data_IF_109279170422
#
_entry.id   IF_109279170422
#
_cell.length_a   1.000
_cell.length_b   1.000
_cell.length_c   1.000
_cell.angle_alpha   90.00
_cell.angle_beta   90.00
_cell.angle_gamma   90.00
#
_symmetry.space_group_name_H-M   'P 1'
#
loop_
_entity.id
_entity.type
_entity.pdbx_description
1 polymer ?
#
# COMPACT_ATOMS: atom_id res chain seq x y z
N UNK A 1 44.52 -24.03 31.28
CA UNK A 1 42.85 -24.29 31.45
C UNK A 1 42.13 -23.33 30.59
N UNK A 2 41.77 -24.84 29.34
CA UNK A 2 41.39 -24.47 27.81
C UNK A 2 39.97 -23.52 28.13
N UNK A 3 39.58 -22.41 28.21
CA UNK A 3 38.04 -22.10 28.19
C UNK A 3 37.45 -22.39 26.90
N UNK A 4 36.61 -23.17 27.40
CA UNK A 4 35.60 -23.62 26.37
C UNK A 4 34.78 -22.52 25.30
N UNK A 5 35.31 -22.77 24.32
CA UNK A 5 34.69 -21.54 23.44
C UNK A 5 32.98 -22.60 22.85
N UNK A 6 31.74 -21.45 23.08
CA UNK A 6 30.86 -22.05 22.57
C UNK A 6 30.14 -21.18 21.41
N UNK A 7 29.24 -22.45 20.25
CA UNK A 7 28.53 -21.36 19.58
C UNK A 7 27.50 -21.06 19.88
N UNK A 8 27.30 -19.32 19.77
CA UNK A 8 26.09 -18.42 19.50
C UNK A 8 25.15 -19.32 18.95
N UNK A 9 25.07 -19.93 18.00
CA UNK A 9 23.48 -20.20 18.01
C UNK A 9 23.01 -21.85 18.09
N UNK A 10 23.98 -22.32 17.92
CA UNK A 10 23.28 -23.33 18.89
C UNK A 10 23.59 -24.10 19.91
N UNK A 11 24.30 -22.95 20.42
CA UNK A 11 25.13 -23.21 22.38
C UNK A 11 26.10 -24.31 22.96
N UNK A 12 26.07 -25.18 21.85
CA UNK A 12 27.20 -26.33 21.69
C UNK A 12 28.80 -26.09 21.31
N UNK A 13 29.65 -26.35 22.34
CA UNK A 13 31.06 -26.41 21.98
C UNK A 13 31.81 -26.09 20.58
N UNK A 14 32.07 -25.04 20.73
CA UNK A 14 32.58 -24.50 18.92
C UNK A 14 34.19 -25.15 19.23
N UNK A 15 34.11 -26.42 18.04
CA UNK A 15 35.12 -27.04 17.31
C UNK A 15 36.30 -25.86 16.89
N UNK A 16 37.89 -26.30 17.13
CA UNK A 16 38.97 -25.43 16.21
C UNK A 16 38.76 -25.04 15.07
N UNK A 17 37.70 -25.25 14.29
CA UNK A 17 37.63 -24.88 13.02
C UNK A 17 36.41 -23.57 12.95
N UNK A 18 36.25 -23.04 13.93
CA UNK A 18 34.25 -22.52 13.94
C UNK A 18 34.82 -20.78 13.64
N UNK A 19 33.78 -20.17 13.22
CA UNK A 19 34.10 -19.23 12.65
C UNK A 19 33.48 -18.02 13.61
N UNK A 20 34.71 -17.11 13.97
CA UNK A 20 34.43 -15.77 15.11
C UNK A 20 34.10 -14.79 14.42
N UNK A 21 33.11 -13.67 15.32
CA UNK A 21 32.72 -12.70 14.39
C UNK A 21 33.74 -11.38 15.00
N UNK A 22 34.05 -10.96 14.45
CA UNK A 22 34.98 -9.69 14.28
C UNK A 22 34.30 -8.25 15.84
N UNK A 23 33.38 -8.08 15.83
CA UNK A 23 32.86 -7.30 16.63
C UNK A 23 32.97 -8.02 18.28
N UNK A 24 31.88 -8.81 18.00
CA UNK A 24 31.76 -9.37 19.10
C UNK A 24 32.22 -10.71 19.75
N UNK A 25 33.69 -11.36 19.17
CA UNK A 25 34.16 -12.45 19.33
C UNK A 25 33.30 -13.52 19.57
N UNK A 26 31.93 -13.41 19.26
CA UNK A 26 30.99 -14.82 19.08
C UNK A 26 31.81 -16.03 18.20
N UNK A 27 31.71 -16.75 18.51
CA UNK A 27 32.03 -18.48 17.64
C UNK A 27 30.75 -19.14 17.56
N UNK A 28 30.78 -19.68 15.66
CA UNK A 28 30.21 -20.18 15.22
C UNK A 28 30.48 -21.02 14.55
N UNK A 29 29.40 -22.82 14.70
CA UNK A 29 29.82 -23.73 13.81
C UNK A 29 29.95 -23.20 11.92
N UNK A 30 30.46 -23.67 11.47
CA UNK A 30 30.30 -23.46 9.58
C UNK A 30 29.36 -23.40 9.20
N UNK A 31 28.71 -24.81 9.89
CA UNK A 31 27.41 -25.11 9.40
C UNK A 31 25.81 -24.03 10.21
N UNK A 32 26.28 -23.71 11.15
CA UNK A 32 25.30 -22.67 11.67
C UNK A 32 26.00 -21.38 11.28
N UNK A 33 26.82 -20.65 11.22
CA UNK A 33 26.87 -19.62 10.48
C UNK A 33 26.39 -19.18 9.26
N UNK A 34 26.29 -20.84 7.95
CA UNK A 34 25.71 -20.81 6.92
C UNK A 34 23.93 -20.80 6.79
N UNK A 35 23.79 -20.93 7.95
CA UNK A 35 21.60 -21.00 8.26
C UNK A 35 21.49 -19.78 9.03
N UNK A 36 22.65 -18.92 9.50
CA UNK A 36 22.26 -17.70 10.27
C UNK A 36 21.70 -16.36 9.50
N UNK A 37 20.42 -16.08 9.74
CA UNK A 37 20.46 -14.55 8.87
C UNK A 37 20.90 -13.60 9.11
N UNK A 38 21.55 -12.77 8.23
CA UNK A 38 22.00 -11.33 8.22
C UNK A 38 23.40 -11.47 8.69
N UNK A 39 24.32 -12.74 8.62
CA UNK A 39 25.35 -12.86 8.92
C UNK A 39 26.31 -12.69 7.34
N UNK A 40 27.11 -11.32 7.16
CA UNK A 40 28.02 -11.71 6.46
C UNK A 40 29.70 -12.25 6.40
N UNK A 41 29.94 -13.08 5.70
CA UNK A 41 31.02 -13.98 5.71
C UNK A 41 32.17 -12.31 5.12
N UNK A 42 33.06 -12.57 6.22
CA UNK A 42 34.43 -11.27 5.52
C UNK A 42 35.38 -11.98 5.04
N UNK A 43 36.03 -13.32 5.41
CA UNK A 43 37.04 -13.90 5.61
C UNK A 43 36.74 -15.30 5.66
N UNK A 44 37.29 -16.85 5.53
CA UNK A 44 37.81 -18.09 5.47
C UNK A 44 37.22 -18.10 7.13
N UNK A 45 37.74 -17.67 8.13
CA UNK A 45 37.70 -17.77 9.69
C UNK A 45 37.23 -16.76 10.35
N UNK A 46 36.49 -15.52 9.69
CA UNK A 46 35.69 -14.30 9.90
C UNK A 46 34.86 -14.21 9.44
N UNK A 47 33.58 -13.65 10.84
CA UNK A 47 32.46 -13.50 10.16
C UNK A 47 31.62 -11.81 11.00
N UNK A 48 30.95 -11.28 10.26
CA UNK A 48 30.08 -10.29 10.61
C UNK A 48 28.70 -10.62 11.58
N UNK A 49 28.45 -10.86 12.15
CA UNK A 49 26.96 -11.24 13.25
C UNK A 49 26.41 -10.33 13.62
N UNK A 50 27.52 -8.93 13.77
CA UNK A 50 26.65 -7.72 14.12
C UNK A 50 26.72 -6.96 13.17
N UNK A 51 25.23 -7.15 12.45
CA UNK A 51 24.71 -6.32 11.14
C UNK A 51 25.36 -5.13 11.53
N UNK A 52 25.85 -4.13 11.19
CA UNK A 52 25.05 -3.19 10.80
C UNK A 52 24.11 -2.50 9.95
N UNK A 53 23.38 -3.51 10.48
CA UNK A 53 21.70 -2.34 10.53
C UNK A 53 22.10 -1.06 11.06
N UNK A 54 21.89 0.03 10.31
CA UNK A 54 21.73 0.88 10.96
C UNK A 54 20.47 0.67 11.94
N UNK A 55 20.61 0.36 13.37
CA UNK A 55 19.85 0.67 14.51
C UNK A 55 19.56 2.58 14.58
N UNK A 56 19.08 3.08 13.41
CA UNK A 56 18.52 4.70 13.79
C UNK A 56 18.04 4.39 15.70
N UNK A 57 18.93 5.06 16.12
CA UNK A 57 18.69 5.03 17.60
C UNK A 57 16.98 5.07 17.80
N UNK A 58 16.34 5.85 16.68
CA UNK A 58 14.69 6.29 17.07
C UNK A 58 14.12 4.91 16.78
N UNK A 59 14.33 4.00 16.26
CA UNK A 59 14.15 2.48 16.40
C UNK A 59 13.28 1.77 17.41
N UNK A 60 14.82 2.00 18.60
CA UNK A 60 14.46 1.32 19.53
C UNK A 60 13.96 2.30 20.59
N UNK A 61 14.35 3.49 20.53
CA UNK A 61 13.43 4.94 21.47
C UNK A 61 12.16 4.32 20.84
N UNK A 62 11.65 4.02 19.90
CA UNK A 62 10.19 4.22 19.35
C UNK A 62 9.63 2.73 19.98
N UNK A 63 10.20 1.63 20.12
CA UNK A 63 9.83 0.28 20.99
C UNK A 63 9.73 0.72 22.32
N UNK A 64 10.45 1.21 23.00
CA UNK A 64 10.51 1.72 24.55
C UNK A 64 9.06 2.34 24.58
N UNK A 65 9.43 3.72 24.32
CA UNK A 65 8.42 4.31 24.03
C UNK A 65 6.69 3.49 23.79
N UNK A 66 6.82 3.12 23.01
CA UNK A 66 5.24 2.02 22.84
C UNK A 66 5.11 1.13 23.88
N UNK A 67 5.78 0.35 24.47
CA UNK A 67 5.94 -0.59 25.29
C UNK A 67 5.49 0.04 26.81
N UNK A 68 6.16 1.30 27.05
CA UNK A 68 5.33 2.25 28.58
C UNK A 68 3.85 2.44 28.16
N UNK A 69 3.40 3.10 26.94
CA UNK A 69 2.51 3.42 26.62
C UNK A 69 1.28 2.23 26.97
N UNK A 70 1.67 1.01 26.31
CA UNK A 70 1.05 -0.52 26.52
C UNK A 70 0.62 -0.48 28.27
N UNK A 71 1.70 -0.49 29.17
CA UNK A 71 1.66 -0.61 30.43
C UNK A 71 0.62 0.17 31.82
N UNK A 72 0.87 1.50 31.05
CA UNK A 72 -0.40 3.01 31.85
C UNK A 72 -1.01 3.26 31.42
N UNK A 73 -1.19 2.88 30.10
CA UNK A 73 -2.62 3.63 29.38
C UNK A 73 -2.70 5.41 29.22
N UNK A 74 -1.24 6.11 29.66
CA UNK A 74 -1.06 7.19 29.30
C UNK A 74 0.14 7.26 28.15
N UNK A 75 -0.58 8.22 27.14
CA UNK A 75 -0.10 8.03 26.06
C UNK A 75 1.69 9.22 26.27
N UNK A 76 2.68 8.69 25.96
CA UNK A 76 3.50 9.81 26.24
C UNK A 76 4.04 10.47 24.86
N UNK A 77 4.31 11.57 25.70
CA UNK A 77 5.10 12.61 24.83
C UNK A 77 6.39 12.18 23.58
N UNK A 78 6.78 11.47 24.29
CA UNK A 78 7.63 11.32 23.28
C UNK A 78 7.43 11.01 22.14
N UNK A 79 5.65 9.58 21.94
CA UNK A 79 5.57 9.15 20.67
C UNK A 79 4.76 10.61 20.13
N UNK A 80 4.58 11.45 20.59
CA UNK A 80 3.68 12.79 19.70
C UNK A 80 5.36 13.43 19.05
N UNK A 81 5.72 13.85 19.98
CA UNK A 81 7.56 14.27 19.12
C UNK A 81 7.88 13.56 18.11
N UNK A 82 8.26 11.95 18.16
CA UNK A 82 8.25 11.75 17.22
C UNK A 82 6.94 11.74 15.91
N UNK A 83 5.86 11.54 16.01
CA UNK A 83 4.94 11.78 15.14
C UNK A 83 5.39 13.12 14.17
N UNK A 84 6.00 13.83 15.19
CA UNK A 84 5.87 15.36 14.33
C UNK A 84 7.04 15.70 13.73
N UNK A 85 8.00 14.99 14.48
CA UNK A 85 9.40 14.82 13.63
C UNK A 85 9.17 14.01 12.16
N UNK A 86 8.16 13.07 12.21
CA UNK A 86 8.06 12.34 10.87
C UNK A 86 7.13 12.83 9.76
N UNK A 87 6.52 13.68 10.93
CA UNK A 87 5.76 14.77 9.33
C UNK A 87 7.05 15.51 8.86
N UNK A 88 7.30 16.17 9.59
CA UNK A 88 8.24 17.24 9.09
C UNK A 88 9.08 16.92 7.90
N UNK A 89 9.76 15.76 8.46
CA UNK A 89 10.16 15.24 6.80
C UNK A 89 9.62 14.83 5.95
N UNK A 90 8.76 13.97 6.46
CA UNK A 90 7.45 13.98 5.03
C UNK A 90 7.46 15.16 4.35
N UNK A 91 7.20 16.53 5.35
CA UNK A 91 6.62 17.94 4.74
C UNK A 91 7.74 18.57 3.78
N UNK A 92 8.83 18.19 4.48
CA UNK A 92 10.46 18.90 3.88
C UNK A 92 10.57 18.07 2.81
N UNK A 93 10.40 16.66 2.35
CA UNK A 93 10.39 16.22 1.17
C UNK A 93 9.56 16.62 0.12
N UNK A 94 8.28 16.31 0.35
CA UNK A 94 7.31 16.94 -0.57
C UNK A 94 7.41 18.85 -0.57
N UNK A 95 7.68 19.40 0.03
CA UNK A 95 8.85 20.80 -0.21
C UNK A 95 9.69 20.72 -1.39
N UNK A 96 10.74 19.60 -1.25
CA UNK A 96 11.42 19.58 -1.76
C UNK A 96 11.17 19.07 -3.54
N UNK A 97 9.97 17.95 -3.65
CA UNK A 97 9.26 17.73 -4.76
C UNK A 97 8.79 18.98 -5.73
N UNK A 98 8.10 19.78 -4.65
CA UNK A 98 7.23 20.70 -5.36
C UNK A 98 8.18 22.09 -5.70
N UNK A 99 10.01 22.08 -5.42
CA UNK A 99 10.39 22.94 -5.89
C UNK A 99 10.94 22.41 -6.89
N UNK A 100 11.25 20.85 -7.30
CA UNK A 100 11.89 20.48 -8.35
C UNK A 100 11.01 20.58 -9.96
N UNK A 101 9.22 20.51 -9.64
CA UNK A 101 8.22 20.46 -9.96
C UNK A 101 8.58 22.20 -10.81
N UNK A 102 8.69 22.89 -10.06
CA UNK A 102 8.34 24.50 -10.09
C UNK A 102 9.46 25.21 -10.88
N UNK A 103 11.09 24.66 -10.66
CA UNK A 103 12.14 24.74 -11.25
C UNK A 103 11.89 24.07 -12.98
N UNK A 104 10.94 22.84 -13.38
CA UNK A 104 10.62 22.05 -14.56
C UNK A 104 10.27 22.95 -15.14
N UNK A 105 8.67 23.75 -14.35
CA UNK A 105 7.87 24.50 -15.15
C UNK A 105 8.43 25.72 -15.82
N UNK A 106 9.49 26.28 -14.62
CA UNK A 106 10.82 27.48 -15.40
C UNK A 106 11.14 27.14 -16.37
N UNK A 107 11.63 26.27 -16.02
CA UNK A 107 12.48 25.68 -17.68
C UNK A 107 11.74 25.94 -18.98
N UNK A 108 10.45 25.10 -19.05
CA UNK A 108 9.22 24.66 -19.81
C UNK A 108 9.32 25.94 -20.23
N UNK A 109 8.81 27.20 -19.37
CA UNK A 109 8.47 27.92 -19.77
C UNK A 109 9.58 29.07 -20.69
N UNK A 110 10.54 28.84 -20.29
CA UNK A 110 12.25 29.48 -21.07
C UNK A 110 12.38 28.97 -22.27
N UNK A 111 11.75 27.35 -22.46
CA UNK A 111 11.71 27.30 -23.74
C UNK A 111 10.91 27.60 -24.79
N UNK A 112 9.62 27.74 -24.21
CA UNK A 112 8.66 28.29 -24.83
C UNK A 112 8.71 29.77 -25.25
N UNK A 113 9.50 30.49 -24.37
CA UNK A 113 9.92 31.63 -25.11
C UNK A 113 10.62 31.89 -25.85
N UNK A 114 11.63 31.28 -25.82
CA UNK A 114 12.88 30.80 -26.56
C UNK A 114 12.44 30.57 -28.17
N UNK A 115 11.26 29.59 -28.29
CA UNK A 115 10.48 29.02 -29.62
C UNK A 115 9.92 30.23 -30.42
N UNK A 116 8.99 30.89 -29.21
CA UNK A 116 8.11 32.19 -30.24
C UNK A 116 9.18 33.14 -30.36
N UNK A 117 10.30 33.38 -30.20
CA UNK A 117 11.15 34.63 -30.34
C UNK A 117 11.92 34.26 -31.68
N UNK A 118 12.42 32.27 -31.93
CA UNK A 118 12.53 32.82 -33.47
C UNK A 118 11.65 32.94 -34.54
N UNK A 119 10.65 32.80 -34.10
CA UNK A 119 9.82 32.60 -35.31
C UNK A 119 9.33 33.77 -36.04
N UNK A 120 9.83 35.07 -35.27
CA UNK A 120 9.51 36.15 -36.18
C UNK A 120 11.04 37.10 -36.57
N UNK A 121 12.18 36.18 -36.62
CA UNK A 121 12.80 36.83 -37.57
C UNK A 121 13.72 36.10 -38.98
N UNK A 122 12.36 35.59 -39.35
CA UNK A 122 12.66 34.57 -40.83
C UNK A 122 11.80 35.47 -41.29
N UNK A 123 11.22 36.66 -41.63
CA UNK A 123 10.48 36.70 -42.69
C UNK A 123 10.85 38.44 -42.54
N UNK A 124 11.90 38.78 -43.12
CA UNK A 124 12.16 39.76 -44.00
C UNK A 124 13.58 39.61 -45.07
N UNK A 125 13.13 39.19 -46.17
CA UNK A 125 13.48 39.92 -47.12
C UNK A 125 12.64 39.18 -47.93
N UNK A 126 11.77 39.61 -48.69
CA UNK A 126 11.74 40.05 -50.24
C UNK A 126 10.50 40.19 -50.67
N UNK A 127 10.07 41.79 -51.25
CA UNK A 127 9.41 42.46 -52.43
C UNK A 127 8.30 42.72 -51.60
N UNK A 128 8.40 44.39 -51.64
CA UNK A 128 7.44 45.73 -51.88
C UNK A 128 6.32 44.86 -52.62
N UNK A 129 4.75 45.28 -52.31
CA UNK A 129 3.86 46.15 -53.70
C UNK A 129 3.07 46.51 -52.57
N UNK A 130 2.82 48.42 -53.05
CA UNK A 130 2.09 49.04 -52.75
C UNK A 130 0.44 48.52 -52.84
N UNK A 131 -0.42 48.82 -51.67
CA UNK A 131 -1.64 49.82 -51.90
C UNK A 131 -2.02 50.03 -50.29
N UNK A 132 -2.74 51.01 -50.96
CA UNK A 132 -3.64 51.94 -49.62
C UNK A 132 -4.49 51.46 -49.19
N UNK A 133 -5.05 52.16 -47.64
CA UNK A 133 -6.11 52.45 -47.48
C UNK A 133 -7.13 51.78 -46.52
N UNK A 134 -7.11 52.31 -45.28
CA UNK A 134 -8.45 53.04 -44.82
C UNK A 134 -8.90 51.49 -43.62
N UNK A 135 -8.60 52.30 -42.11
CA UNK A 135 -9.37 51.50 -40.91
C UNK A 135 -10.34 50.63 -40.49
N UNK A 136 -9.77 50.09 -39.89
CA UNK A 136 -10.23 50.56 -38.43
C UNK A 136 -10.10 50.00 -37.26
N UNK A 137 -9.59 50.48 -35.70
CA UNK A 137 -9.69 50.28 -34.59
C UNK A 137 -10.42 49.59 -34.06
N UNK A 138 -10.25 48.62 -33.20
CA UNK A 138 -10.96 47.86 -32.39
C UNK A 138 -10.01 47.88 -31.00
N UNK A 139 -10.61 48.30 -29.92
CA UNK A 139 -9.50 48.65 -28.57
C UNK A 139 -10.88 47.99 -27.47
N UNK A 140 -10.54 47.93 -26.45
CA UNK A 140 -11.24 47.50 -25.33
C UNK A 140 -12.15 46.50 -24.65
N UNK A 141 -11.75 45.75 -24.38
CA UNK A 141 -12.22 45.14 -22.60
C UNK A 141 -13.98 45.15 -22.75
N UNK A 142 -14.35 44.23 -21.98
CA UNK A 142 -14.93 44.45 -21.08
C UNK A 142 -15.35 42.30 -20.59
N UNK A 143 -14.27 42.27 -19.60
CA UNK A 143 -14.83 40.99 -18.49
C UNK A 143 -16.24 41.30 -17.88
N UNK A 144 -17.01 40.27 -17.65
CA UNK A 144 -18.11 39.94 -16.99
C UNK A 144 -19.54 39.34 -17.21
N UNK A 145 -19.58 37.88 -17.17
CA UNK A 145 -20.15 36.63 -15.94
C UNK A 145 -19.90 35.73 -15.94
N UNK A 146 -19.71 35.87 -14.37
CA UNK A 146 -20.24 34.92 -13.87
C UNK A 146 -21.34 33.34 -14.08
N UNK A 147 -21.16 32.42 -14.11
CA UNK A 147 -22.32 31.84 -14.23
C UNK A 147 -22.02 29.89 -13.21
N UNK A 148 -22.49 29.68 -12.15
CA UNK A 148 -22.95 28.74 -11.76
C UNK A 148 -22.28 27.81 -12.21
N UNK A 149 -21.61 26.76 -11.78
CA UNK A 149 -21.57 25.32 -12.32
C UNK A 149 -22.84 24.31 -11.53
N UNK A 150 -23.83 24.11 -12.61
CA UNK A 150 -24.74 22.85 -12.15
C UNK A 150 -23.81 21.99 -13.31
N UNK A 151 -23.73 21.07 -12.70
CA UNK A 151 -23.03 19.84 -13.82
C UNK A 151 -24.00 18.56 -13.50
N UNK A 152 -25.07 18.83 -14.43
CA UNK A 152 -25.63 17.47 -14.97
C UNK A 152 -25.03 17.14 -17.03
N UNK A 153 -24.52 16.41 -17.09
CA UNK A 153 -24.51 15.83 -17.94
C UNK A 153 -23.55 14.34 -17.60
N UNK A 154 -24.39 13.56 -18.17
CA UNK A 154 -25.26 12.74 -19.18
C UNK A 154 -24.48 12.63 -20.32
N UNK A 155 -23.47 11.12 -20.11
CA UNK A 155 -22.80 10.43 -21.53
C UNK A 155 -23.82 10.48 -22.71
N UNK A 156 -23.20 10.17 -23.75
CA UNK A 156 -23.88 9.85 -25.05
C UNK A 156 -22.76 9.37 -25.73
N UNK A 157 -22.85 7.89 -25.74
CA UNK A 157 -22.72 6.71 -26.75
C UNK A 157 -22.91 6.91 -28.07
N UNK A 158 -22.02 6.68 -28.75
CA UNK A 158 -22.16 6.68 -30.58
C UNK A 158 -20.86 6.03 -31.11
N UNK A 159 -20.76 4.98 -30.82
CA UNK A 159 -20.79 4.35 -32.68
C UNK A 159 -20.51 4.66 -34.21
N UNK A 160 -19.34 4.13 -34.31
CA UNK A 160 -19.12 3.94 -35.72
C UNK A 160 -18.89 4.92 -36.86
N UNK A 161 -18.18 5.02 -37.69
CA UNK A 161 -18.06 4.41 -39.28
C UNK A 161 -17.41 6.27 -39.95
N UNK A 162 -16.29 5.91 -40.84
CA UNK A 162 -16.32 6.05 -42.08
C UNK A 162 -15.04 5.76 -42.37
N UNK A 163 -14.00 4.76 -42.77
CA UNK A 163 -13.28 5.09 -43.88
C UNK A 163 -13.02 5.73 -44.71
N UNK A 164 -12.39 6.67 -45.16
CA UNK A 164 -12.71 7.54 -46.54
C UNK A 164 -10.79 6.86 -47.16
N UNK A 165 -10.74 6.37 -48.07
CA UNK A 165 -9.42 6.21 -48.98
C UNK A 165 -9.50 7.14 -49.83
N UNK A 166 -8.14 7.84 -49.46
CA UNK A 166 -7.68 8.82 -50.97
C UNK A 166 -6.57 8.89 -51.20
N UNK A 167 -6.50 8.07 -52.23
CA UNK A 167 -5.27 7.46 -53.74
C UNK A 167 -4.17 9.26 -53.56
N UNK A 168 -3.12 8.34 -53.64
CA UNK A 168 -2.20 9.66 -53.74
C UNK A 168 -1.30 9.04 -54.88
N UNK A 169 -1.25 10.64 -56.09
CA UNK A 169 -0.25 10.15 -57.47
C UNK A 169 0.90 10.03 -57.00
N UNK A 170 1.73 9.18 -57.34
CA UNK A 170 3.46 9.62 -57.62
C UNK A 170 3.78 9.80 -58.89
N UNK A 171 3.89 11.59 -58.68
CA UNK A 171 5.17 12.07 -59.88
C UNK A 171 5.92 12.25 -58.72
N UNK A 172 7.40 11.22 -59.49
CA UNK A 172 8.69 11.16 -59.18
C UNK A 172 9.14 12.40 -59.96
N UNK A 173 9.64 13.65 -58.74
CA UNK A 173 10.62 14.66 -58.53
C UNK A 173 11.81 14.32 -58.11
N UNK A 174 12.92 14.19 -58.29
CA UNK A 174 13.96 14.14 -57.46
C UNK A 174 14.06 15.83 -56.33
N UNK A 175 13.50 15.54 -55.46
CA UNK A 175 14.02 16.85 -54.17
C UNK A 175 15.01 16.44 -53.63
N UNK A 176 16.44 17.12 -53.75
CA UNK A 176 17.38 17.29 -53.04
C UNK A 176 16.99 17.41 -51.75
N UNK A 177 17.32 16.35 -50.80
CA UNK A 177 16.69 16.89 -49.38
C UNK A 177 18.08 17.33 -48.42
N UNK A 178 17.62 18.60 -48.24
CA UNK A 178 18.56 19.37 -47.34
C UNK A 178 19.24 19.11 -45.97
N UNK A 179 20.05 18.90 -45.67
CA UNK A 179 21.04 18.49 -44.31
C UNK A 179 19.76 19.35 -43.13
N UNK A 180 18.89 19.98 -43.53
CA UNK A 180 18.18 21.16 -42.60
C UNK A 180 16.87 19.77 -42.36
N UNK A 181 16.27 19.26 -43.12
CA UNK A 181 15.34 18.23 -43.36
C UNK A 181 15.64 17.07 -42.93
N UNK A 182 16.80 16.56 -42.93
CA UNK A 182 17.41 14.84 -42.27
C UNK A 182 17.46 15.42 -40.59
N UNK A 183 18.25 17.16 -40.38
CA UNK A 183 18.26 16.92 -38.33
C UNK A 183 16.69 16.90 -38.18
N UNK A 184 15.81 17.76 -38.95
CA UNK A 184 14.81 17.81 -38.24
C UNK A 184 13.85 16.37 -38.15
N UNK A 185 13.80 15.50 -39.14
CA UNK A 185 13.42 14.46 -39.17
C UNK A 185 14.14 13.66 -38.76
N UNK A 186 15.48 13.14 -37.90
CA UNK A 186 16.08 12.96 -36.90
C UNK A 186 15.37 13.22 -35.47
N UNK A 187 15.11 14.22 -35.40
CA UNK A 187 14.97 14.78 -33.81
C UNK A 187 13.37 14.68 -33.80
N UNK A 188 12.58 14.84 -34.44
CA UNK A 188 10.99 14.16 -34.91
C UNK A 188 11.14 11.93 -34.49
N UNK A 189 12.19 11.54 -35.31
CA UNK A 189 12.11 10.33 -34.93
C UNK A 189 12.54 9.89 -33.39
N UNK A 190 13.32 10.43 -32.85
CA UNK A 190 14.19 10.44 -31.65
C UNK A 190 12.99 10.49 -30.23
N UNK A 191 12.68 11.78 -30.68
CA UNK A 191 11.35 12.79 -29.76
C UNK A 191 10.12 11.86 -29.97
N UNK A 192 10.07 11.12 -30.93
CA UNK A 192 9.05 9.95 -31.40
C UNK A 192 9.10 8.61 -30.33
N UNK A 193 10.10 8.21 -30.71
CA UNK A 193 10.77 7.01 -29.75
C UNK A 193 10.68 7.05 -28.35
N UNK A 194 11.42 8.43 -27.83
CA UNK A 194 11.24 8.77 -26.62
C UNK A 194 9.63 8.73 -25.90
N UNK A 195 8.41 9.65 -26.71
CA UNK A 195 7.36 9.69 -26.30
C UNK A 195 6.56 8.11 -26.37
N UNK A 196 7.43 7.22 -27.00
CA UNK A 196 6.28 6.13 -27.54
C UNK A 196 6.97 5.18 -25.99
N UNK A 197 8.52 5.30 -25.75
CA UNK A 197 9.18 4.87 -24.15
C UNK A 197 7.97 5.26 -23.27
N UNK A 198 7.27 6.59 -23.30
CA UNK A 198 6.59 7.20 -22.10
C UNK A 198 5.58 6.88 -22.05
N UNK A 199 5.03 6.57 -23.35
CA UNK A 199 3.00 5.93 -23.13
C UNK A 199 3.08 4.50 -22.86
N UNK A 200 4.28 4.09 -23.60
CA UNK A 200 4.49 2.11 -22.86
C UNK A 200 4.53 1.77 -21.63
N UNK A 201 5.09 2.53 -20.74
CA UNK A 201 5.44 2.65 -19.27
C UNK A 201 4.02 1.99 -18.84
N UNK A 202 2.85 1.97 -19.10
CA UNK A 202 1.66 1.73 -18.72
C UNK A 202 1.40 0.77 -19.54
N UNK A 203 2.00 0.21 -20.45
CA UNK A 203 1.17 -1.28 -21.27
C UNK A 203 2.41 -1.68 -20.94
N UNK A 204 3.49 -1.72 -20.54
CA UNK A 204 4.41 -3.25 -19.93
C UNK A 204 4.18 -3.76 -18.40
N UNK A 205 2.69 -3.12 -17.62
CA UNK A 205 2.27 -3.26 -16.75
C UNK A 205 1.30 -4.74 -16.71
N UNK A 206 1.40 -4.46 -17.98
CA UNK A 206 -0.19 -5.81 -17.91
C UNK A 206 -0.01 -6.93 -18.84
N UNK A 207 1.15 -7.23 -19.70
CA UNK A 207 1.16 -7.77 -21.13
C UNK A 207 2.46 -8.62 -21.44
N UNK A 208 3.19 -8.79 -19.88
CA UNK A 208 4.77 -9.64 -20.08
C UNK A 208 4.82 -10.60 -18.46
N UNK A 209 3.41 -11.78 -18.66
CA UNK A 209 3.96 -12.79 -17.78
C UNK A 209 4.16 -13.78 -18.06
N UNK A 210 4.98 -13.86 -19.31
CA UNK A 210 5.70 -15.18 -19.77
C UNK A 210 7.75 -14.73 -20.23
N UNK A 211 8.27 -14.56 -19.65
CA UNK A 211 9.90 -15.22 -19.69
C UNK A 211 10.49 -14.85 -18.92
N UNK A 212 11.14 -15.81 -17.69
CA UNK A 212 12.05 -15.85 -17.30
C UNK A 212 13.18 -14.62 -16.86
N UNK A 213 13.18 -14.41 -15.66
CA UNK A 213 14.68 -13.99 -15.29
C UNK A 213 14.51 -14.37 -13.87
N UNK A 214 15.59 -15.31 -13.82
CA UNK A 214 16.07 -15.95 -13.03
C UNK A 214 17.26 -14.93 -11.92
N UNK A 215 16.53 -14.80 -10.86
CA UNK A 215 17.44 -13.73 -9.52
C UNK A 215 16.83 -13.20 -8.64
N UNK A 216 15.48 -13.94 -8.19
CA UNK A 216 15.05 -13.25 -6.78
C UNK A 216 13.99 -12.24 -7.14
N UNK A 217 12.47 -12.53 -7.15
CA UNK A 217 11.18 -12.20 -6.96
C UNK A 217 11.50 -12.13 -5.57
N UNK A 218 11.24 -11.07 -4.76
CA UNK A 218 10.48 -10.86 -3.49
C UNK A 218 9.32 -11.95 -3.43
N UNK A 219 9.28 -13.11 -3.55
CA UNK A 219 8.08 -14.12 -2.90
C UNK A 219 7.90 -13.68 -1.62
N UNK A 220 5.81 -13.25 -1.69
CA UNK A 220 5.12 -12.56 -1.02
C UNK A 220 5.48 -14.46 -0.04
N UNK A 221 6.16 -13.96 1.62
CA UNK A 221 6.03 -14.90 2.02
C UNK A 221 4.40 -15.51 2.39
N UNK A 222 4.27 -16.72 2.06
CA UNK A 222 3.20 -17.91 2.36
C UNK A 222 3.28 -18.34 3.36
N UNK A 223 2.68 -17.57 4.59
CA UNK A 223 2.65 -17.98 5.79
C UNK A 223 1.79 -19.65 6.11
N UNK A 224 2.80 -20.53 5.83
CA UNK A 224 2.50 -21.50 5.84
C UNK A 224 1.87 -22.18 7.95
N UNK A 225 1.31 -21.55 8.27
CA UNK A 225 0.64 -22.31 8.84
C UNK A 225 0.27 -23.84 8.52
N UNK A 226 0.58 -24.81 8.68
CA UNK A 226 -0.45 -26.04 8.46
C UNK A 226 -0.66 -26.43 9.86
N UNK A 227 -1.71 -25.48 9.82
CA UNK A 227 -2.60 -26.21 11.06
C UNK A 227 -2.94 -27.53 10.52
N UNK A 228 -2.32 -28.88 11.20
CA UNK A 228 -3.01 -29.85 10.88
C UNK A 228 -4.82 -29.82 11.31
N UNK A 229 -5.33 -30.23 10.66
CA UNK A 229 -6.98 -30.60 10.68
C UNK A 229 -7.19 -31.23 11.52
N UNK A 230 -8.01 -30.38 12.22
CA UNK A 230 -8.81 -30.94 13.80
C UNK A 230 -9.80 -31.98 12.70
N UNK A 231 -9.89 -33.35 13.00
CA UNK A 231 -10.71 -34.65 13.13
C UNK A 231 -12.00 -33.87 13.75
N UNK A 232 -12.85 -33.96 12.70
CA UNK A 232 -14.31 -33.57 13.38
C UNK A 232 -15.06 -35.29 13.03
N UNK A 233 -15.67 -35.83 14.20
CA UNK A 233 -16.16 -37.11 14.16
C UNK A 233 -17.99 -36.57 13.75
N UNK A 234 -18.32 -37.57 12.84
CA UNK A 234 -19.63 -36.98 11.70
C UNK A 234 -20.45 -38.03 12.35
N UNK A 235 -19.80 -39.37 13.49
CA UNK A 235 -20.87 -40.38 13.93
C UNK A 235 -21.80 -39.66 14.89
N UNK A 236 -23.25 -39.65 13.95
CA UNK A 236 -24.25 -39.49 15.16
C UNK A 236 -25.16 -40.44 15.89
N UNK A 237 -24.67 -41.41 15.38
CA UNK A 237 -25.52 -42.55 15.79
C UNK A 237 -25.07 -43.18 17.37
N UNK A 238 -23.99 -42.99 17.81
CA UNK A 238 -23.46 -43.10 18.90
C UNK A 238 -24.03 -42.57 19.91
N UNK A 239 -24.62 -43.60 20.71
CA UNK A 239 -25.49 -43.55 21.66
C UNK A 239 -24.38 -43.54 23.16
N UNK A 240 -23.51 -44.27 23.15
CA UNK A 240 -22.70 -44.33 24.45
C UNK A 240 -21.67 -43.33 24.80
N UNK A 241 -21.30 -42.35 23.70
CA UNK A 241 -20.63 -41.18 23.70
C UNK A 241 -21.20 -40.08 23.02
N UNK A 242 -20.88 -38.97 23.52
CA UNK A 242 -22.11 -37.61 23.10
C UNK A 242 -20.80 -36.76 23.26
N UNK A 243 -20.99 -36.15 21.79
CA UNK A 243 -19.92 -34.92 21.78
C UNK A 243 -20.56 -33.89 22.55
N UNK A 244 -19.60 -32.54 23.13
CA UNK A 244 -20.24 -31.60 23.64
C UNK A 244 -20.19 -30.67 22.45
N UNK A 245 -21.14 -30.02 22.31
CA UNK A 245 -21.60 -28.70 21.37
C UNK A 245 -20.86 -27.53 21.37
N UNK A 246 -20.23 -27.27 20.23
CA UNK A 246 -19.02 -26.09 20.85
C UNK A 246 -19.89 -24.87 20.38
N UNK A 247 -19.50 -24.10 21.07
CA UNK A 247 -20.35 -22.81 20.98
C UNK A 247 -19.63 -21.39 20.84
N UNK A 248 -20.28 -20.56 19.77
CA UNK A 248 -19.76 -19.70 19.19
C UNK A 248 -19.83 -18.27 19.81
N UNK A 249 -18.96 -17.34 20.19
CA UNK A 249 -19.46 -16.08 20.48
C UNK A 249 -19.44 -15.00 19.52
N UNK A 250 -20.04 -14.50 19.11
CA UNK A 250 -20.59 -13.29 18.47
C UNK A 250 -20.93 -11.97 19.17
N UNK A 251 -20.15 -10.86 18.54
CA UNK A 251 -19.73 -9.39 18.97
C UNK A 251 -21.04 -8.47 18.19
N UNK A 252 -21.84 -8.15 19.05
CA UNK A 252 -23.20 -7.59 18.30
C UNK A 252 -23.00 -5.77 19.37
N UNK A 253 -22.76 -4.81 17.75
CA UNK A 253 -22.69 -3.58 18.21
C UNK A 253 -23.30 -2.23 17.96
N UNK A 254 -23.32 -1.60 18.07
CA UNK A 254 -24.36 -0.38 17.66
C UNK A 254 -25.82 -0.27 17.65
N UNK A 255 -25.88 -1.37 19.06
CA UNK A 255 -27.20 -1.22 19.47
C UNK A 255 -27.55 0.11 20.88
N UNK A 256 -29.43 0.30 20.50
CA UNK A 256 -29.74 1.46 21.44
C UNK A 256 -28.94 1.52 22.59
N UNK A 257 -28.37 1.98 23.61
CA UNK A 257 -27.93 2.25 25.13
C UNK A 257 -28.91 1.74 26.15
N UNK A 258 -30.46 1.86 25.59
CA UNK A 258 -31.83 1.61 26.13
C UNK A 258 -31.68 0.03 26.16
N UNK A 259 -31.15 -0.82 25.44
CA UNK A 259 -31.42 -2.08 25.24
C UNK A 259 -30.75 -2.98 26.24
N UNK A 260 -31.84 -3.69 26.62
CA UNK A 260 -30.99 -4.50 27.88
C UNK A 260 -31.05 -6.14 27.38
N UNK A 261 -30.58 -6.91 28.09
CA UNK A 261 -29.77 -8.09 27.99
C UNK A 261 -31.16 -9.21 27.31
N UNK A 262 -32.15 -9.17 28.27
CA UNK A 262 -33.19 -9.68 28.06
C UNK A 262 -33.82 -9.75 26.58
N UNK A 263 -34.08 -8.34 25.91
CA UNK A 263 -34.89 -8.28 24.80
C UNK A 263 -34.05 -8.52 23.75
N UNK A 264 -32.47 -8.67 23.67
CA UNK A 264 -31.82 -9.37 22.74
C UNK A 264 -32.22 -10.82 22.66
N UNK A 265 -31.82 -11.37 23.84
CA UNK A 265 -32.14 -12.93 24.20
C UNK A 265 -33.65 -13.15 23.61
N UNK A 266 -34.41 -12.62 23.88
CA UNK A 266 -35.76 -12.83 23.59
C UNK A 266 -36.03 -12.95 22.28
N UNK A 267 -35.55 -11.70 21.47
CA UNK A 267 -35.57 -11.86 20.26
C UNK A 267 -35.05 -12.79 19.05
N UNK A 268 -33.83 -13.59 20.16
CA UNK A 268 -32.82 -14.84 18.95
C UNK A 268 -33.39 -15.98 19.56
N UNK A 269 -34.23 -15.81 20.70
CA UNK A 269 -35.06 -17.36 20.83
C UNK A 269 -35.92 -18.12 19.92
N UNK A 270 -36.40 -16.99 18.96
CA UNK A 270 -37.61 -17.05 18.25
C UNK A 270 -36.60 -18.03 17.22
N UNK A 271 -35.35 -17.90 16.56
CA UNK A 271 -34.75 -18.19 15.42
C UNK A 271 -33.71 -19.19 16.10
N UNK A 272 -33.22 -19.17 17.48
CA UNK A 272 -32.33 -20.03 17.56
C UNK A 272 -32.81 -20.15 19.26
N UNK A 273 -32.99 -21.53 19.68
CA UNK A 273 -33.37 -21.75 20.97
C UNK A 273 -32.61 -21.77 21.97
N UNK A 274 -31.12 -22.22 21.82
CA UNK A 274 -29.87 -21.81 22.82
C UNK A 274 -29.05 -20.46 22.49
N UNK A 275 -29.29 -19.74 23.50
CA UNK A 275 -28.52 -18.31 22.81
C UNK A 275 -28.15 -17.78 24.71
N UNK A 276 -26.77 -17.18 24.97
CA UNK A 276 -26.86 -16.61 25.92
C UNK A 276 -26.45 -15.22 25.67
N UNK A 277 -26.77 -14.54 26.54
CA UNK A 277 -26.22 -12.73 26.36
C UNK A 277 -25.46 -12.11 27.61
N UNK A 278 -24.41 -11.48 27.09
CA UNK A 278 -23.82 -10.93 28.29
C UNK A 278 -23.46 -9.56 27.58
N UNK A 279 -23.92 -8.27 28.49
CA UNK A 279 -23.69 -7.09 27.95
C UNK A 279 -22.20 -6.80 28.36
N UNK A 280 -21.31 -6.09 27.25
CA UNK A 280 -20.15 -6.00 27.43
C UNK A 280 -20.01 -3.94 27.57
N UNK A 281 -18.91 -3.87 28.00
CA UNK A 281 -18.57 -2.58 28.56
C UNK A 281 -18.25 -1.80 26.89
N UNK A 282 -18.88 -0.78 26.45
CA UNK A 282 -18.93 0.18 25.53
C UNK A 282 -17.79 1.33 25.25
N UNK A 283 -16.90 1.14 24.38
CA UNK A 283 -16.20 2.36 24.20
C UNK A 283 -17.20 3.97 25.21
N UNK A 284 -18.37 3.78 24.73
CA UNK A 284 -19.12 4.97 24.74
C UNK A 284 -20.68 4.66 25.03
N UNK A 285 -20.82 4.10 26.41
CA UNK A 285 -22.45 4.01 26.89
C UNK A 285 -23.33 4.18 26.60
N UNK A 286 -23.27 6.07 26.49
CA UNK A 286 -24.30 7.02 26.12
C UNK A 286 -24.64 6.65 24.82
N UNK A 287 -23.96 6.28 23.37
CA UNK A 287 -23.87 6.18 22.24
C UNK A 287 -24.59 5.14 21.36
N UNK A 288 -24.13 4.18 22.09
CA UNK A 288 -24.49 2.76 21.37
C UNK A 288 -24.15 1.43 23.32
N UNK A 289 -24.91 0.62 23.01
CA UNK A 289 -24.50 -0.82 23.72
C UNK A 289 -23.84 -1.52 23.06
N UNK A 290 -23.29 -2.62 23.42
CA UNK A 290 -22.29 -3.71 22.77
C UNK A 290 -22.64 -4.95 24.09
N UNK A 291 -22.77 -6.20 23.19
CA UNK A 291 -23.15 -7.44 23.77
C UNK A 291 -22.37 -8.34 23.04
N UNK A 292 -21.90 -9.50 23.82
CA UNK A 292 -21.64 -10.66 23.58
C UNK A 292 -23.01 -11.73 23.00
N UNK A 293 -22.64 -12.48 22.27
CA UNK A 293 -23.91 -13.58 21.95
C UNK A 293 -23.57 -14.54 22.21
N UNK A 294 -23.50 -15.90 22.73
CA UNK A 294 -22.98 -17.27 22.49
C UNK A 294 -23.97 -17.89 21.86
N UNK A 295 -23.61 -18.55 20.91
CA UNK A 295 -25.11 -19.61 20.08
C UNK A 295 -23.95 -20.46 19.75
N UNK A 296 -24.55 -21.77 19.72
CA UNK A 296 -24.64 -22.80 19.23
C UNK A 296 -23.57 -22.92 17.65
N UNK A 297 -22.89 -23.60 17.33
CA UNK A 297 -22.27 -23.85 16.19
C UNK A 297 -22.89 -24.10 14.80
N UNK A 298 -23.82 -24.68 15.35
CA UNK A 298 -25.07 -25.45 13.99
C UNK A 298 -26.00 -24.44 13.87
N UNK A 299 -26.07 -23.21 15.27
CA UNK A 299 -26.55 -22.30 14.57
C UNK A 299 -25.95 -20.90 14.02
N UNK A 300 -24.84 -21.30 13.71
CA UNK A 300 -23.62 -20.14 13.49
C UNK A 300 -23.89 -19.57 12.13
N UNK A 301 -24.42 -19.91 11.47
CA UNK A 301 -24.82 -19.18 9.75
C UNK A 301 -26.40 -18.47 10.34
N UNK A 302 -27.06 -18.88 10.75
CA UNK A 302 -28.22 -18.42 10.76
C UNK A 302 -28.33 -16.79 11.87
N UNK A 303 -27.52 -17.13 13.19
CA UNK A 303 -27.10 -16.13 13.53
C UNK A 303 -26.23 -14.77 13.14
N UNK A 304 -25.74 -15.37 11.94
CA UNK A 304 -25.48 -14.19 10.91
C UNK A 304 -26.07 -13.68 9.80
N UNK A 305 -26.76 -13.85 9.72
CA UNK A 305 -27.74 -13.68 8.92
C UNK A 305 -28.29 -12.24 8.86
N UNK A 306 -28.46 -11.46 7.97
CA UNK A 306 -28.56 -9.61 8.33
C UNK A 306 -30.42 -9.50 8.47
N UNK A 307 -31.02 -10.79 8.08
CA UNK A 307 -32.39 -10.18 8.34
C UNK A 307 -33.05 -10.51 9.62
N UNK A 308 -32.30 -11.10 10.58
CA UNK A 308 -32.92 -11.56 12.09
C UNK A 308 -32.49 -10.03 12.93
N UNK A 309 -31.57 -9.35 12.62
CA UNK A 309 -31.13 -8.69 13.11
C UNK A 309 -31.83 -6.86 13.18
N UNK A 310 -32.10 -6.11 14.24
CA UNK A 310 -32.79 -4.86 14.04
C UNK A 310 -31.74 -3.30 13.44
N UNK A 311 -32.41 -3.32 12.24
CA UNK A 311 -31.56 -1.98 11.54
C UNK A 311 -30.45 -1.25 11.68
N UNK A 312 -29.69 -1.01 11.26
CA UNK A 312 -28.19 -0.26 11.50
C UNK A 312 -27.33 -1.58 13.12
N UNK A 313 -27.49 -2.31 13.01
CA UNK A 313 -26.87 -3.11 14.10
C UNK A 313 -25.80 -3.57 13.61
N UNK A 314 -24.37 -4.30 14.14
CA UNK A 314 -23.45 -4.54 13.54
C UNK A 314 -22.84 -5.53 13.86
N UNK A 315 -22.64 -6.74 13.44
CA UNK A 315 -22.64 -7.93 13.83
C UNK A 315 -20.57 -8.91 13.10
N UNK A 316 -20.06 -9.18 14.73
CA UNK A 316 -18.88 -10.03 14.01
C UNK A 316 -18.40 -11.09 14.73
N UNK A 317 -17.74 -11.84 14.57
CA UNK A 317 -17.38 -12.81 15.41
C UNK A 317 -16.52 -11.93 16.61
N UNK A 318 -16.85 -12.76 17.80
CA UNK A 318 -16.33 -12.21 18.77
C UNK A 318 -14.57 -13.33 19.01
N UNK A 319 -13.85 -11.85 19.36
CA UNK A 319 -12.67 -12.21 19.15
C UNK A 319 -11.60 -12.25 20.83
N UNK A 320 -11.63 -13.13 21.35
CA UNK A 320 -10.97 -13.39 22.94
C UNK A 320 -9.23 -12.51 22.77
N UNK A 321 -9.57 -11.79 23.43
CA UNK A 321 -7.57 -11.25 23.74
C UNK A 321 -6.92 -12.48 23.88
N UNK A 322 -5.40 -12.22 23.56
CA UNK A 322 -4.80 -13.47 23.39
C UNK A 322 -4.47 -13.62 25.06
N UNK A 323 -4.39 -14.50 25.86
CA UNK A 323 -4.36 -14.11 27.17
C UNK A 323 -2.65 -14.59 26.95
N UNK A 324 -1.51 -13.17 27.47
CA UNK A 324 -0.88 -13.37 28.26
C UNK A 324 -0.34 -14.09 29.28
N UNK A 325 0.09 -15.54 28.64
CA UNK A 325 0.55 -16.07 30.41
C UNK A 325 1.56 -15.37 31.25
N UNK A 326 0.40 -14.56 32.15
CA UNK A 326 1.19 -14.28 33.33
C UNK A 326 2.44 -15.64 33.79
N UNK A 327 3.77 -15.73 33.74
CA UNK A 327 4.52 -16.70 34.80
C UNK A 327 3.71 -16.40 36.52
N UNK A 328 3.00 -17.15 36.52
CA UNK A 328 2.59 -17.59 38.50
C UNK A 328 3.82 -17.64 38.69
N UNK A 329 4.83 -16.34 39.09
CA UNK A 329 6.14 -16.40 40.28
C UNK A 329 5.48 -17.37 41.68
N UNK A 330 5.52 -18.33 42.13
CA UNK A 330 5.36 -18.95 42.69
C UNK A 330 6.73 -19.31 43.81
#
# INVERSE_FOLDING_TARGET
MSSQVFCKRCGKNAVKNCLTCEKCNSSFHQSCARLWKGLKVTSDCTINCCTDDTNDPITEQFCDAMENVSANGKIDIAIFIYIIKQKDDLVRELQDKNRMLNEHISLLNKLRAAEESKTVQSSKDKNGVKTSSDDKVFNSDIYSNEHTNTGRNNVPTVQNDKVLNKQRNHKSGSVGISNSDVTTAVLEAQTKQRIDKYININGDINNKHDNKIAGQEWKVASNRKRRRPTLIGKNKDSAVIKGVPRWVDLHVYRLEPSTTVTSISDMLRVHIPEVKCEALVSKHPGLYASFKVSVLEDNFKTAMDADIWPYGTCINRFFHKRRINQSVTT
#
